data_IF_571149700696
#
_entry.id   IF_571149700696
#
_cell.length_a   1.000
_cell.length_b   1.000
_cell.length_c   1.000
_cell.angle_alpha   90.00
_cell.angle_beta   90.00
_cell.angle_gamma   90.00
#
_symmetry.space_group_name_H-M   'P 1'
#
loop_
_entity.id
_entity.type
_entity.pdbx_description
1 polymer ?
#
# COMPACT_ATOMS: atom_id res chain seq x y z
N UNK A 1 12.08 12.75 8.80
CA UNK A 1 12.87 11.64 9.58
C UNK A 1 14.05 12.09 9.09
N UNK A 2 15.04 12.96 10.12
CA UNK A 2 15.93 12.72 10.09
C UNK A 2 17.24 11.19 10.15
N UNK A 3 18.15 11.09 9.53
CA UNK A 3 18.68 10.23 9.63
C UNK A 3 19.98 10.02 10.59
N UNK A 4 20.18 9.83 11.95
CA UNK A 4 21.31 10.39 12.72
C UNK A 4 21.99 9.40 13.04
N UNK A 5 23.47 8.98 12.51
CA UNK A 5 24.50 8.05 13.33
C UNK A 5 23.83 6.37 13.66
N UNK A 6 23.23 5.75 12.74
CA UNK A 6 22.68 4.72 12.57
C UNK A 6 21.55 4.72 13.19
N UNK A 7 20.46 5.91 13.44
CA UNK A 7 19.17 6.11 14.02
C UNK A 7 18.14 6.93 13.13
N UNK A 8 17.03 6.75 13.49
CA UNK A 8 15.61 7.72 12.87
C UNK A 8 14.96 8.26 14.37
N UNK A 9 15.43 9.85 13.68
CA UNK A 9 14.50 10.92 14.64
C UNK A 9 13.48 11.81 13.96
N UNK A 10 12.14 12.04 14.78
CA UNK A 10 11.33 12.45 14.02
C UNK A 10 12.02 14.35 13.44
N UNK A 11 11.39 14.88 12.44
CA UNK A 11 11.69 15.93 12.67
C UNK A 11 10.30 17.46 12.85
N UNK A 12 10.66 18.12 14.28
CA UNK A 12 9.55 18.57 14.90
C UNK A 12 9.19 20.03 14.18
N UNK A 13 8.22 20.62 14.57
CA UNK A 13 8.14 22.17 13.20
C UNK A 13 9.19 22.97 14.35
N UNK A 14 9.52 22.93 15.50
CA UNK A 14 10.74 23.87 16.10
C UNK A 14 12.05 23.36 15.47
N UNK A 15 12.17 22.22 15.05
CA UNK A 15 12.99 21.73 14.12
C UNK A 15 13.84 22.72 12.51
N UNK A 16 12.44 23.12 12.33
CA UNK A 16 12.22 23.61 10.98
C UNK A 16 12.25 25.58 10.67
N UNK A 17 12.19 25.83 11.98
CA UNK A 17 12.79 26.78 12.43
C UNK A 17 13.81 28.07 11.65
N UNK A 18 15.11 26.86 12.08
CA UNK A 18 16.15 26.99 11.58
C UNK A 18 16.74 26.62 9.96
N UNK A 19 15.64 25.59 9.92
CA UNK A 19 15.85 24.69 8.47
C UNK A 19 16.43 25.85 7.31
N UNK A 20 17.05 25.33 6.37
CA UNK A 20 17.24 26.48 4.94
C UNK A 20 16.44 25.98 4.16
N UNK A 21 15.47 24.70 4.54
CA UNK A 21 14.49 24.20 3.36
C UNK A 21 13.63 24.37 3.51
N UNK A 22 12.70 25.10 2.37
CA UNK A 22 11.31 24.95 2.48
C UNK A 22 10.52 23.30 3.02
N UNK A 23 9.56 22.96 3.51
CA UNK A 23 8.53 22.06 3.84
C UNK A 23 8.89 21.02 2.48
N UNK A 24 8.21 21.69 1.51
CA UNK A 24 8.17 20.91 0.14
C UNK A 24 9.45 20.40 -0.14
N UNK A 25 10.67 21.06 -0.20
CA UNK A 25 11.62 20.87 -0.21
C UNK A 25 12.21 19.61 0.43
N UNK A 26 11.77 19.87 1.73
CA UNK A 26 12.09 18.42 3.33
C UNK A 26 11.42 17.36 2.40
N UNK A 27 10.32 17.39 1.76
CA UNK A 27 8.98 16.31 1.43
C UNK A 27 9.99 15.78 -0.16
N UNK A 28 10.32 16.68 -0.52
CA UNK A 28 10.96 16.16 -1.60
C UNK A 28 12.23 15.20 -1.17
N UNK A 29 12.93 15.71 -0.52
CA UNK A 29 14.34 15.32 -0.79
C UNK A 29 14.00 13.20 0.27
N UNK A 30 12.73 13.40 1.44
CA UNK A 30 12.93 12.09 2.00
C UNK A 30 11.92 11.52 1.11
N UNK A 31 10.77 11.83 0.32
CA UNK A 31 10.70 11.06 -1.12
C UNK A 31 11.51 10.09 -1.70
N UNK A 32 12.59 11.21 -2.47
CA UNK A 32 14.01 11.02 -2.81
C UNK A 32 14.61 9.56 -2.05
N UNK A 33 15.07 9.92 -1.04
CA UNK A 33 15.71 8.89 -0.20
C UNK A 33 14.93 7.35 0.21
N UNK A 34 13.31 7.84 0.45
CA UNK A 34 12.30 6.50 0.52
C UNK A 34 12.73 6.01 -1.16
N UNK A 35 12.30 6.35 -1.86
CA UNK A 35 12.08 5.69 -3.43
C UNK A 35 13.45 5.26 -3.51
N UNK A 36 15.25 4.89 -3.26
CA UNK A 36 16.21 4.87 -3.01
C UNK A 36 16.66 3.84 -2.24
N UNK A 37 15.16 3.61 -0.85
CA UNK A 37 15.82 2.32 -0.12
C UNK A 37 15.71 1.30 -0.38
N UNK A 38 16.44 0.39 -0.52
CA UNK A 38 16.69 -1.06 -1.55
C UNK A 38 15.20 -1.82 -0.82
N UNK A 39 14.34 -2.58 -1.53
CA UNK A 39 13.75 -3.60 -1.61
C UNK A 39 14.60 -4.80 -1.19
N UNK A 40 14.61 -5.40 0.00
CA UNK A 40 15.12 -6.66 0.36
C UNK A 40 14.89 -7.96 -0.45
N UNK A 41 13.12 -8.07 -0.15
CA UNK A 41 12.46 -9.21 -0.92
C UNK A 41 11.58 -8.62 -1.75
N UNK A 42 11.06 -8.99 -2.69
CA UNK A 42 10.05 -8.65 -3.56
C UNK A 42 9.88 -9.70 -4.60
N UNK A 43 8.43 -10.74 -4.06
CA UNK A 43 8.40 -11.44 -5.13
C UNK A 43 6.22 -11.63 -5.03
N UNK A 44 6.36 -12.35 -6.14
CA UNK A 44 4.62 -12.57 -6.33
C UNK A 44 4.57 -13.50 -4.99
N UNK A 45 3.10 -13.17 -4.03
CA UNK A 45 2.55 -13.96 -2.99
C UNK A 45 1.76 -14.24 -3.86
N UNK A 46 1.25 -15.90 -3.93
CA UNK A 46 0.31 -16.69 -5.42
C UNK A 46 -0.52 -15.57 -6.01
N UNK A 47 -1.02 -16.06 -6.83
CA UNK A 47 -2.71 -15.12 -7.54
C UNK A 47 -2.31 -13.50 -7.75
N UNK A 48 -1.25 -13.18 -7.93
CA UNK A 48 -0.41 -11.74 -8.79
C UNK A 48 -0.61 -10.84 -7.43
N UNK A 49 -0.40 -11.16 -6.24
CA UNK A 49 0.08 -10.11 -4.79
C UNK A 49 1.18 -10.11 -4.97
N UNK A 50 1.92 -8.99 -4.31
CA UNK A 50 3.55 -8.77 -4.27
C UNK A 50 3.47 -8.43 -2.48
N UNK A 51 4.19 -9.02 -2.56
CA UNK A 51 4.68 -8.51 -0.82
C UNK A 51 5.72 -7.67 -0.55
N UNK A 52 6.00 -6.26 -0.93
CA UNK A 52 7.70 -5.65 -0.98
C UNK A 52 8.15 -5.57 0.22
N UNK A 53 9.13 -6.16 1.12
CA UNK A 53 9.50 -5.76 2.29
C UNK A 53 11.02 -5.07 2.41
N UNK A 54 11.43 -4.10 3.15
CA UNK A 54 12.73 -3.57 3.03
C UNK A 54 13.10 -3.84 4.81
N UNK A 55 14.60 -3.27 4.96
CA UNK A 55 14.70 -3.38 6.17
C UNK A 55 14.55 -2.30 7.23
N UNK A 56 14.13 -1.02 6.15
CA UNK A 56 14.20 0.53 7.06
C UNK A 56 12.25 0.41 7.23
N UNK A 57 12.37 2.02 7.99
CA UNK A 57 11.18 2.30 8.23
C UNK A 57 10.14 2.74 7.51
N UNK A 58 10.85 2.57 6.41
CA UNK A 58 10.56 3.47 4.96
C UNK A 58 10.11 2.96 3.53
N UNK A 59 9.73 1.19 4.05
CA UNK A 59 8.87 0.24 3.16
C UNK A 59 7.94 1.06 2.72
N UNK A 60 7.06 0.87 3.90
CA UNK A 60 5.38 1.16 3.72
C UNK A 60 5.21 2.62 2.90
N UNK A 61 6.46 3.49 3.62
CA UNK A 61 6.12 5.34 2.87
C UNK A 61 6.57 5.15 1.24
N UNK A 62 7.17 3.94 0.70
CA UNK A 62 6.70 3.68 -0.52
C UNK A 62 5.50 4.01 -1.51
N UNK A 63 4.29 4.03 -0.62
CA UNK A 63 3.11 3.53 -1.02
C UNK A 63 3.50 5.16 -1.57
N UNK A 64 3.58 6.17 -1.11
CA UNK A 64 3.43 7.99 -1.37
C UNK A 64 4.06 7.79 -3.19
N UNK A 65 4.99 7.03 -3.56
CA UNK A 65 5.07 6.93 -5.05
C UNK A 65 4.96 5.39 -5.46
N UNK A 66 3.90 5.09 -5.58
CA UNK A 66 3.47 3.50 -6.21
C UNK A 66 4.00 3.86 -7.39
N UNK A 67 4.21 4.68 -8.40
CA UNK A 67 4.09 4.93 -10.05
C UNK A 67 5.73 4.04 -9.97
N UNK A 68 7.03 4.80 -9.17
CA UNK A 68 8.81 4.09 -8.99
C UNK A 68 8.18 2.52 -8.81
N UNK A 69 7.84 2.43 -7.72
CA UNK A 69 7.60 0.84 -7.25
C UNK A 69 7.49 -0.04 -8.26
N UNK A 70 5.98 0.60 -8.79
CA UNK A 70 5.79 -0.36 -9.86
C UNK A 70 6.71 -0.57 -10.86
N UNK A 71 7.28 0.41 -11.70
CA UNK A 71 8.44 0.31 -12.46
C UNK A 71 9.49 -0.55 -12.22
N UNK A 72 10.36 -0.57 -11.09
CA UNK A 72 11.00 -1.14 -9.90
C UNK A 72 10.91 -2.31 -10.28
N UNK A 73 9.44 -3.03 -10.36
CA UNK A 73 9.36 -4.57 -10.53
C UNK A 73 8.69 -4.90 -11.62
N UNK A 74 8.79 -4.03 -12.29
CA UNK A 74 8.53 -4.23 -14.22
C UNK A 74 6.79 -4.66 -13.92
N UNK A 75 5.91 -3.94 -13.01
CA UNK A 75 4.63 -4.73 -13.53
C UNK A 75 3.66 -3.25 -13.42
N UNK A 76 2.83 -3.59 -14.82
CA UNK A 76 1.92 -3.17 -15.38
C UNK A 76 0.79 -2.71 -14.91
N UNK A 77 0.33 -1.74 -14.57
CA UNK A 77 -1.19 -1.55 -13.45
C UNK A 77 -2.39 -0.55 -14.10
N UNK A 78 -2.75 -0.74 -15.73
CA UNK A 78 -3.65 -0.25 -16.70
C UNK A 78 -5.18 -0.30 -16.39
N UNK A 79 -5.65 -0.78 -15.04
CA UNK A 79 -6.43 -0.67 -14.32
C UNK A 79 -6.41 -0.21 -13.22
N UNK A 80 -5.40 0.22 -12.92
CA UNK A 80 -4.61 0.36 -11.37
C UNK A 80 -4.59 -0.57 -10.52
N UNK A 81 -3.90 0.02 -9.02
CA UNK A 81 -3.01 -1.12 -8.18
C UNK A 81 -3.79 -0.70 -7.13
N UNK A 82 -4.71 -2.38 -6.10
CA UNK A 82 -4.79 -2.19 -5.34
C UNK A 82 -3.47 -2.35 -4.06
N UNK A 83 -3.52 -1.43 -2.62
CA UNK A 83 -2.04 -1.92 -1.61
C UNK A 83 -2.59 -1.65 -0.26
N UNK A 84 -1.74 -2.30 0.66
CA UNK A 84 -2.34 -2.08 2.06
C UNK A 84 -0.57 -2.04 2.57
N UNK A 85 -0.95 -1.32 3.47
CA UNK A 85 0.03 -1.00 4.49
C UNK A 85 0.00 -1.68 6.02
N UNK A 86 0.21 -3.31 6.14
CA UNK A 86 0.10 -3.88 6.89
C UNK A 86 1.09 -3.22 8.24
N UNK A 87 2.52 -2.80 7.76
CA UNK A 87 3.34 -2.40 9.23
C UNK A 87 4.10 -1.57 8.40
N UNK A 88 5.08 -1.05 9.10
CA UNK A 88 6.19 0.09 8.31
C UNK A 88 7.18 -0.69 7.70
N UNK A 89 7.21 -2.07 7.68
CA UNK A 89 8.35 -2.92 6.80
C UNK A 89 7.97 -3.39 5.80
N UNK A 90 6.22 -3.46 5.28
CA UNK A 90 5.58 -3.90 4.15
C UNK A 90 5.22 -2.86 3.59
N UNK A 91 4.86 -3.34 2.34
CA UNK A 91 4.03 -2.27 1.45
C UNK A 91 3.96 -3.91 0.59
N UNK A 92 2.24 -4.09 0.59
CA UNK A 92 1.52 -5.12 -0.34
C UNK A 92 1.05 -4.35 -1.29
N UNK A 93 1.52 -5.01 -2.79
CA UNK A 93 0.54 -4.72 -4.29
C UNK A 93 -0.32 -5.54 -4.80
N UNK A 94 -1.02 -5.23 -5.54
CA UNK A 94 -1.64 -6.85 -6.06
C UNK A 94 -2.27 -5.34 -7.58
N UNK A 95 -1.58 -5.60 -8.79
CA UNK A 95 -2.29 -4.64 -10.36
C UNK A 95 -3.75 -5.51 -10.53
N UNK A 96 -4.65 -4.76 -10.68
CA UNK A 96 -6.27 -4.97 -11.10
C UNK A 96 -6.30 -5.92 -12.18
N UNK A 97 -6.44 -7.07 -12.15
CA UNK A 97 -6.82 -7.21 -13.64
C UNK A 97 -8.40 -7.28 -13.55
N UNK A 98 -9.44 -6.51 -14.79
CA UNK A 98 -10.38 -5.89 -15.09
C UNK A 98 -11.33 -7.26 -14.96
N UNK A 99 -10.56 -8.54 -15.53
CA UNK A 99 -11.83 -9.52 -15.04
C UNK A 99 -12.08 -10.22 -14.25
N UNK A 100 -10.88 -9.81 -12.82
CA UNK A 100 -11.44 -10.59 -11.69
C UNK A 100 -11.07 -9.88 -11.25
N UNK A 101 -11.45 -8.47 -10.34
CA UNK A 101 -10.95 -7.03 -9.32
C UNK A 101 -11.17 -7.76 -8.30
N UNK A 102 -12.21 -8.64 -8.00
CA UNK A 102 -12.74 -9.44 -6.54
C UNK A 102 -11.64 -10.47 -6.19
N UNK A 103 -10.82 -11.20 -7.19
CA UNK A 103 -9.94 -11.63 -6.59
C UNK A 103 -8.85 -11.15 -6.14
N UNK A 104 -8.26 -10.09 -6.54
CA UNK A 104 -7.03 -9.13 -6.17
C UNK A 104 -7.66 -8.38 -4.86
N UNK A 105 -9.20 -8.25 -4.71
CA UNK A 105 -9.14 -7.61 -3.47
C UNK A 105 -8.99 -8.89 -2.22
N UNK A 106 -9.32 -10.06 -2.26
CA UNK A 106 -9.01 -11.10 -1.46
C UNK A 106 -7.59 -11.54 -0.95
N UNK A 107 -6.87 -11.31 -2.20
CA UNK A 107 -5.54 -11.44 -2.15
C UNK A 107 -5.02 -10.96 -1.84
N UNK A 108 -5.31 -9.66 -1.76
CA UNK A 108 -5.01 -8.23 -0.75
C UNK A 108 -5.57 -8.24 0.91
N UNK A 109 -6.47 -8.36 1.24
CA UNK A 109 -7.04 -9.12 2.75
C UNK A 109 -6.89 -10.19 2.92
N UNK A 110 -6.05 -11.16 2.40
CA UNK A 110 -5.47 -12.20 3.35
C UNK A 110 -3.50 -12.19 3.16
N UNK A 111 -3.04 -11.20 2.23
CA UNK A 111 -1.49 -10.55 2.66
C UNK A 111 -1.74 -9.32 3.73
N UNK A 112 -3.00 -8.94 3.75
CA UNK A 112 -2.99 -7.93 4.84
C UNK A 112 -3.13 -8.65 6.08
N UNK A 113 -3.53 -9.60 6.45
CA UNK A 113 -4.01 -10.53 7.99
C UNK A 113 -2.60 -11.38 7.84
N UNK A 114 -2.38 -12.01 6.88
CA UNK A 114 -0.86 -12.57 7.14
C UNK A 114 -0.04 -11.51 7.72
N UNK A 115 0.64 -10.63 7.18
CA UNK A 115 1.46 -9.97 7.70
C UNK A 115 1.08 -9.05 8.87
N UNK A 116 -0.08 -8.95 9.05
CA UNK A 116 -0.71 -7.89 10.84
C UNK A 116 -0.36 -9.13 11.65
N UNK A 117 -0.72 -10.40 11.58
CA UNK A 117 -0.63 -11.46 12.32
C UNK A 117 1.14 -11.68 12.54
N UNK A 118 1.87 -11.87 11.50
CA UNK A 118 3.07 -12.25 11.86
C UNK A 118 3.79 -10.97 12.68
N UNK A 119 3.67 -10.14 12.67
CA UNK A 119 4.46 -8.89 13.46
C UNK A 119 3.92 -8.35 14.20
N UNK A 120 4.74 -7.93 15.53
CA UNK A 120 4.77 -7.25 16.72
C UNK A 120 4.38 -5.66 16.43
N UNK A 121 4.65 -5.27 15.40
CA UNK A 121 4.97 -3.90 15.18
C UNK A 121 3.31 -3.43 14.60
N UNK A 122 2.74 -2.25 15.30
CA UNK A 122 2.09 -1.75 15.26
C UNK A 122 1.14 -1.81 13.91
N UNK A 123 -0.07 -1.78 13.60
CA UNK A 123 -0.78 -1.61 12.30
C UNK A 123 -0.38 -0.24 11.90
N UNK A 124 0.00 0.11 10.57
CA UNK A 124 0.11 1.20 10.07
C UNK A 124 -1.78 1.77 9.57
N UNK A 125 -2.23 0.48 8.63
CA UNK A 125 -3.79 1.39 7.87
C UNK A 125 -4.20 -0.18 7.99
N UNK A 126 -5.48 -0.09 8.65
CA UNK A 126 -6.57 -1.31 8.49
C UNK A 126 -7.35 -1.30 7.15
N UNK A 127 -6.75 -0.49 5.98
CA UNK A 127 -7.49 -0.49 4.96
C UNK A 127 -6.62 -0.66 3.73
N UNK A 128 -7.27 -1.76 2.98
CA UNK A 128 -6.93 -1.68 1.25
C UNK A 128 -7.41 -0.33 0.58
N UNK A 129 -6.32 -0.15 -0.32
CA UNK A 129 -6.38 1.32 -1.01
C UNK A 129 -6.06 0.54 -2.48
N UNK A 130 -6.96 1.70 -3.30
CA UNK A 130 -7.25 1.38 -4.61
C UNK A 130 -6.29 2.82 -5.22
N UNK A 131 -5.39 2.94 -5.94
CA UNK A 131 -4.64 3.90 -7.05
C UNK A 131 -5.38 4.06 -8.60
N UNK A 132 -6.40 4.61 -8.84
CA UNK A 132 -6.54 4.59 -10.18
C UNK A 132 -5.45 5.11 -10.88
N UNK A 133 -5.79 4.35 -12.45
CA UNK A 133 -4.51 5.23 -13.00
C UNK A 133 -4.31 6.56 -13.07
N UNK A 134 -4.93 7.47 -13.11
CA UNK A 134 -5.12 9.00 -12.92
C UNK A 134 -4.52 9.34 -11.35
N UNK A 135 -3.62 8.50 -10.46
CA UNK A 135 -3.04 8.21 -9.31
C UNK A 135 -3.78 8.80 -8.31
N UNK A 136 -4.97 8.90 -8.71
CA UNK A 136 -5.97 8.95 -6.87
C UNK A 136 -6.34 7.74 -6.24
N UNK A 137 -6.17 7.59 -5.16
CA UNK A 137 -6.27 7.02 -4.00
C UNK A 137 -7.32 7.41 -3.13
N UNK A 138 -8.47 5.66 -2.82
CA UNK A 138 -9.26 5.37 -2.25
C UNK A 138 -9.17 4.95 -1.62
N UNK A 139 -9.86 4.48 -0.17
CA UNK A 139 -9.98 3.35 0.93
C UNK A 139 -11.27 2.75 0.03
N UNK A 140 -10.76 1.08 -0.28
CA UNK A 140 -11.84 0.14 -0.82
C UNK A 140 -12.24 -0.62 -0.40
N UNK A 141 -11.79 -1.10 1.07
CA UNK A 141 -12.11 -2.06 2.00
C UNK A 141 -11.32 -1.90 3.24
N UNK A 142 -12.04 -2.87 4.10
CA UNK A 142 -11.02 -3.13 5.31
C UNK A 142 -11.06 -4.76 5.57
N UNK A 143 -10.30 -5.42 5.77
CA UNK A 143 -10.14 -7.01 5.86
C UNK A 143 -10.53 -7.15 7.24
N UNK A 144 -11.76 -8.39 7.25
CA UNK A 144 -12.26 -8.32 8.53
C UNK A 144 -11.90 -9.98 9.01
N UNK A 145 -10.41 -10.43 8.10
CA UNK A 145 -9.98 -11.56 9.29
C UNK A 145 -9.92 -13.16 8.04
N UNK A 146 -9.57 -13.83 8.50
CA UNK A 146 -9.50 -15.51 7.74
C UNK A 146 -10.37 -16.41 8.19
N UNK A 147 -11.49 -16.66 7.57
CA UNK A 147 -12.19 -18.29 8.16
C UNK A 147 -12.18 -18.92 7.14
N UNK A 148 -11.25 -20.38 7.52
CA UNK A 148 -11.23 -21.41 6.50
C UNK A 148 -10.43 -21.36 5.44
N UNK A 149 -9.40 -20.29 5.31
CA UNK A 149 -8.59 -20.07 4.23
C UNK A 149 -9.53 -18.59 2.73
N UNK A 150 -10.78 -18.40 3.66
CA UNK A 150 -11.60 -17.77 3.09
C UNK A 150 -11.30 -16.21 3.60
N UNK A 151 -10.53 -15.05 3.15
CA UNK A 151 -10.50 -13.69 3.88
C UNK A 151 -11.88 -12.80 3.48
N UNK A 152 -12.54 -12.73 4.62
CA UNK A 152 -13.36 -11.38 4.50
C UNK A 152 -12.83 -10.12 4.48
N UNK A 153 -13.91 -9.69 3.65
CA UNK A 153 -13.80 -8.20 3.14
C UNK A 153 -14.99 -7.92 3.41
N UNK A 154 -14.82 -6.17 4.45
CA UNK A 154 -15.80 -5.33 4.04
C UNK A 154 -15.62 -4.22 3.19
N UNK A 155 -16.15 -4.16 2.24
CA UNK A 155 -16.10 -3.15 0.57
C UNK A 155 -16.55 -2.24 1.41
N UNK A 156 -15.93 -1.11 1.49
CA UNK A 156 -16.47 0.43 1.43
C UNK A 156 -16.73 1.52 0.29
N UNK A 157 -17.78 2.53 0.47
CA UNK A 157 -18.39 2.85 -0.78
C UNK A 157 -17.08 3.44 -2.03
N UNK A 158 -16.54 3.37 -3.26
CA UNK A 158 -15.59 3.54 -3.91
C UNK A 158 -15.60 3.67 -4.86
N UNK A 159 -16.05 5.01 -5.53
CA UNK A 159 -16.45 5.12 -6.97
C UNK A 159 -15.65 4.69 -7.59
N UNK A 160 -14.49 5.21 -7.98
CA UNK A 160 -13.63 4.75 -8.85
C UNK A 160 -13.35 3.31 -8.90
N UNK A 161 -13.42 2.24 -7.49
CA UNK A 161 -13.23 1.33 -7.71
C UNK A 161 -14.42 -0.08 -8.53
N UNK A 162 -15.52 1.09 -7.69
CA UNK A 162 -16.80 0.39 -7.97
C UNK A 162 -17.10 0.44 -9.13
N UNK A 163 -16.85 1.39 -9.78
CA UNK A 163 -16.50 1.54 -11.55
C UNK A 163 -16.03 0.28 -12.12
N UNK A 164 -14.89 0.09 -11.48
CA UNK A 164 -13.95 -1.32 -12.23
C UNK A 164 -15.37 -2.78 -11.43
N UNK A 165 -15.46 -2.89 -10.47
CA UNK A 165 -16.46 -4.43 -9.71
C UNK A 165 -17.51 -4.07 -11.00
N UNK A 166 -18.39 -3.00 -11.22
CA UNK A 166 -19.31 -2.70 -12.20
C UNK A 166 -19.12 -3.29 -13.33
N UNK A 167 -18.24 -2.83 -13.89
CA UNK A 167 -17.44 -3.10 -15.64
C UNK A 167 -17.07 -5.01 -15.28
N UNK A 168 -16.57 -5.26 -14.29
CA UNK A 168 -16.53 -7.05 -14.44
C UNK A 168 -17.35 -8.05 -13.79
N UNK A 169 -18.84 -7.28 -13.68
CA UNK A 169 -20.39 -8.08 -13.50
C UNK A 169 -20.34 -8.21 -12.03
N UNK A 170 -19.50 -7.83 -11.37
CA UNK A 170 -19.10 -8.00 -9.78
C UNK A 170 -20.09 -7.17 -8.92
N UNK A 171 -21.59 -7.65 -9.04
CA UNK A 171 -22.44 -6.98 -7.71
C UNK A 171 -22.18 -6.45 -6.63
N UNK A 172 -21.56 -5.36 -6.24
CA UNK A 172 -21.44 -4.86 -5.23
C UNK A 172 -22.36 -4.97 -4.07
N UNK A 173 -22.91 -6.00 -3.48
CA UNK A 173 -23.43 -5.99 -2.31
C UNK A 173 -23.39 -5.23 -1.28
N UNK A 174 -23.82 -3.95 -0.63
CA UNK A 174 -23.45 -3.27 0.41
C UNK A 174 -23.97 -4.21 1.66
N UNK A 175 -22.91 -5.18 2.42
CA UNK A 175 -23.32 -5.36 3.56
C UNK A 175 -23.86 -4.45 4.54
N UNK A 176 -25.29 -4.91 4.79
CA UNK A 176 -26.78 -4.07 5.64
C UNK A 176 -26.41 -4.14 7.00
#
# INVERSE_FOLDING_TARGET
YLRLDGGVAPIYSEHLKDCPLSTDELFEAGQRNTDRAPLLHRGPIGAGAWALHGEGFFTASKAANLGAVLDEIDVGADAGVLFCLPHKHVLGLHPIDPGDPYWALKSMALLHCEETERHVDPMLSPFIFHRAPTGEVEAVAIPGGVVYDDPRVLILPAPLFDAILDAAGCESTPVR
#
